data_IF_502498141641
#
_entry.id   IF_502498141641
#
_cell.length_a   1.000
_cell.length_b   1.000
_cell.length_c   1.000
_cell.angle_alpha   90.00
_cell.angle_beta   90.00
_cell.angle_gamma   90.00
#
_symmetry.space_group_name_H-M   'P 1'
#
loop_
_entity.id
_entity.type
_entity.pdbx_description
1 polymer ?
#
# COMPACT_ATOMS: atom_id res chain seq x y z
N UNK A 1 4.65 16.88 -84.40
CA UNK A 1 4.63 18.71 -84.34
C UNK A 1 5.00 18.85 -83.33
N UNK A 2 5.69 20.16 -82.72
CA UNK A 2 6.34 20.41 -81.65
C UNK A 2 5.53 21.11 -80.85
N UNK A 3 5.69 21.71 -79.58
CA UNK A 3 5.12 22.36 -78.78
C UNK A 3 6.45 22.22 -77.41
N UNK A 4 7.19 23.21 -77.23
CA UNK A 4 7.70 24.11 -76.62
C UNK A 4 6.84 24.34 -75.15
N UNK A 5 7.59 23.66 -73.68
CA UNK A 5 6.35 24.50 -72.27
C UNK A 5 7.83 25.39 -72.18
N UNK A 6 7.51 26.40 -71.92
CA UNK A 6 8.51 27.24 -71.29
C UNK A 6 8.57 26.77 -69.56
N UNK A 7 10.05 27.10 -69.10
CA UNK A 7 10.29 27.08 -67.50
C UNK A 7 10.31 28.48 -66.81
N UNK A 8 9.33 28.58 -65.63
CA UNK A 8 9.66 29.78 -65.30
C UNK A 8 10.77 29.57 -64.39
N UNK A 9 11.69 30.60 -63.93
CA UNK A 9 12.58 30.75 -63.55
C UNK A 9 11.94 31.13 -61.75
N UNK A 10 12.62 30.40 -60.53
CA UNK A 10 12.17 30.83 -59.55
C UNK A 10 13.33 31.02 -58.53
N UNK A 11 13.45 32.35 -58.52
CA UNK A 11 14.26 33.30 -57.64
C UNK A 11 14.64 32.28 -56.51
N UNK A 12 15.84 32.30 -56.41
CA UNK A 12 16.65 31.88 -54.44
C UNK A 12 16.72 32.79 -53.77
N UNK A 13 16.23 33.30 -52.90
CA UNK A 13 16.21 33.72 -51.83
C UNK A 13 17.00 33.43 -50.54
N UNK A 14 17.85 33.16 -50.60
CA UNK A 14 18.80 32.91 -49.66
C UNK A 14 18.78 33.84 -48.19
N UNK A 15 17.90 33.37 -47.43
CA UNK A 15 17.80 33.61 -45.82
C UNK A 15 18.87 33.08 -45.16
N UNK A 16 19.96 33.43 -44.98
CA UNK A 16 20.92 33.25 -43.96
C UNK A 16 20.12 33.28 -42.20
N UNK A 17 19.34 32.05 -42.28
CA UNK A 17 18.58 32.19 -40.72
C UNK A 17 19.75 31.15 -39.92
N UNK A 18 20.39 32.48 -38.89
CA UNK A 18 21.09 32.16 -37.92
C UNK A 18 20.05 31.25 -36.78
N UNK A 19 20.51 30.00 -37.24
CA UNK A 19 20.07 28.87 -35.92
C UNK A 19 21.11 28.93 -34.91
N UNK A 20 20.84 29.44 -33.86
CA UNK A 20 21.65 29.21 -33.00
C UNK A 20 20.83 27.34 -32.65
N UNK A 21 22.09 26.60 -32.76
CA UNK A 21 21.66 24.89 -31.73
C UNK A 21 21.55 25.36 -30.33
N UNK A 22 20.38 25.61 -29.86
CA UNK A 22 19.93 25.90 -28.52
C UNK A 22 20.22 24.24 -27.96
N UNK A 23 21.59 23.52 -27.77
CA UNK A 23 22.10 22.18 -27.04
C UNK A 23 20.99 21.90 -26.15
N UNK A 24 19.61 21.68 -25.97
CA UNK A 24 18.36 21.06 -25.24
C UNK A 24 19.59 19.64 -24.58
N UNK A 25 20.04 20.06 -23.51
CA UNK A 25 20.52 19.27 -23.11
C UNK A 25 19.74 18.51 -22.30
N UNK A 26 19.51 17.25 -22.53
CA UNK A 26 18.33 16.39 -21.38
C UNK A 26 18.33 16.17 -20.77
N UNK A 27 17.81 17.41 -20.11
CA UNK A 27 16.85 16.88 -19.00
C UNK A 27 16.66 15.81 -18.27
N UNK A 28 17.38 14.83 -18.05
CA UNK A 28 16.99 13.73 -17.29
C UNK A 28 16.30 14.28 -15.87
N UNK A 29 15.37 15.06 -16.42
CA UNK A 29 14.23 14.43 -15.03
C UNK A 29 14.05 13.57 -14.11
N UNK A 30 14.66 12.86 -13.21
CA UNK A 30 14.25 11.97 -12.65
C UNK A 30 12.55 12.33 -12.23
N UNK A 31 11.74 11.73 -12.87
CA UNK A 31 10.55 12.39 -12.16
C UNK A 31 10.49 11.13 -11.49
N UNK A 32 10.26 11.74 -9.95
CA UNK A 32 10.36 11.04 -8.91
C UNK A 32 8.83 10.39 -9.21
N UNK A 33 9.11 8.98 -9.12
CA UNK A 33 7.45 8.10 -8.91
C UNK A 33 6.79 8.74 -8.01
N UNK A 34 5.91 9.94 -7.62
CA UNK A 34 5.33 10.45 -6.80
C UNK A 34 3.89 9.42 -7.27
N UNK A 35 3.09 8.85 -6.13
CA UNK A 35 1.74 8.01 -6.91
C UNK A 35 0.87 9.49 -6.84
N UNK A 36 -0.09 9.44 -7.81
CA UNK A 36 -1.20 10.07 -7.46
C UNK A 36 -1.73 9.94 -6.15
N UNK A 37 -3.23 10.74 -5.63
CA UNK A 37 -3.97 10.38 -4.77
C UNK A 37 -5.08 9.43 -5.39
N UNK A 38 -5.70 9.33 -6.26
CA UNK A 38 -6.22 7.43 -7.00
C UNK A 38 -5.24 6.54 -6.64
N UNK A 39 -4.20 6.47 -7.43
CA UNK A 39 -3.31 5.65 -7.08
C UNK A 39 -3.11 4.83 -5.87
N UNK A 40 -2.60 5.82 -4.99
CA UNK A 40 -2.29 6.17 -3.66
C UNK A 40 -3.86 5.31 -2.31
N UNK A 41 -4.93 6.33 -2.69
CA UNK A 41 -6.32 5.41 -2.56
C UNK A 41 -5.73 3.82 -2.97
N UNK A 42 -6.00 2.99 -3.95
CA UNK A 42 -5.96 1.63 -4.11
C UNK A 42 -5.00 1.15 -3.91
N UNK A 43 -4.15 1.60 -3.72
CA UNK A 43 -2.80 0.99 -2.89
C UNK A 43 -2.99 0.93 -1.62
N UNK A 44 -3.60 1.55 -0.58
CA UNK A 44 -3.94 1.68 0.75
C UNK A 44 -5.34 0.66 0.79
N UNK A 45 -6.15 0.58 0.07
CA UNK A 45 -7.35 -0.47 0.16
C UNK A 45 -6.78 -1.90 -0.53
N UNK A 46 -5.61 -1.98 -1.15
CA UNK A 46 -5.17 -3.17 -1.30
C UNK A 46 -4.47 -3.65 -0.13
N UNK A 47 -3.57 -3.01 0.52
CA UNK A 47 -2.78 -3.23 1.49
C UNK A 47 -3.37 -3.46 2.52
N UNK A 48 -4.38 -3.04 3.23
CA UNK A 48 -5.60 -3.01 4.23
C UNK A 48 -5.64 -3.80 4.15
N UNK A 49 -6.78 -4.79 2.95
CA UNK A 49 -7.26 -5.63 2.14
C UNK A 49 -6.26 -6.70 2.86
N UNK A 50 -5.26 -7.06 1.99
CA UNK A 50 -4.34 -8.03 2.18
C UNK A 50 -4.15 -8.22 3.67
N UNK A 51 -3.54 -7.28 4.66
CA UNK A 51 -3.54 -7.22 6.40
C UNK A 51 -4.82 -8.23 6.81
N UNK A 52 -5.98 -7.68 6.34
CA UNK A 52 -7.19 -8.00 7.30
C UNK A 52 -7.51 -9.25 6.80
N UNK A 53 -7.03 -10.00 5.36
CA UNK A 53 -7.02 -11.33 4.90
C UNK A 53 -6.22 -12.05 5.38
N UNK A 54 -4.78 -11.86 6.07
CA UNK A 54 -3.80 -12.53 6.63
C UNK A 54 -4.20 -12.61 8.07
N UNK A 55 -5.21 -12.29 8.52
CA UNK A 55 -5.33 -12.21 10.14
C UNK A 55 -5.87 -14.01 10.19
N UNK A 56 -5.60 -14.82 10.60
CA UNK A 56 -5.68 -15.85 11.08
C UNK A 56 -7.38 -15.80 11.99
N UNK A 57 -8.10 -16.52 11.57
CA UNK A 57 -9.46 -16.46 12.05
C UNK A 57 -8.83 -17.67 13.43
N UNK A 58 -9.10 -17.24 15.16
CA UNK A 58 -8.96 -18.25 15.92
C UNK A 58 -9.58 -19.55 16.12
N UNK A 59 -9.24 -20.39 15.25
CA UNK A 59 -10.17 -21.74 15.25
C UNK A 59 -9.54 -22.59 16.94
N UNK A 60 -10.90 -23.09 17.22
CA UNK A 60 -10.63 -23.61 18.55
C UNK A 60 -9.34 -24.98 18.76
N UNK A 61 -9.20 -25.21 17.07
CA UNK A 61 -8.28 -26.26 16.72
C UNK A 61 -6.79 -25.74 16.52
N UNK A 62 -6.68 -24.95 16.62
CA UNK A 62 -5.43 -24.90 16.28
C UNK A 62 -4.33 -25.21 16.91
N UNK A 63 -3.12 -26.00 16.18
CA UNK A 63 -2.18 -26.51 16.80
C UNK A 63 -1.05 -25.86 17.28
N UNK A 64 -0.78 -26.17 18.57
CA UNK A 64 -0.05 -25.23 19.73
C UNK A 64 1.23 -25.75 20.62
N UNK A 65 2.24 -25.29 20.36
CA UNK A 65 3.17 -25.58 21.28
C UNK A 65 3.34 -25.22 22.75
N UNK A 66 3.96 -26.31 23.53
CA UNK A 66 4.34 -25.42 24.81
C UNK A 66 6.28 -25.32 25.05
N UNK A 67 6.59 -24.10 25.25
CA UNK A 67 7.75 -23.54 25.25
C UNK A 67 7.96 -23.12 27.10
N UNK A 68 8.67 -23.37 27.74
CA UNK A 68 8.98 -22.48 28.66
C UNK A 68 7.64 -22.33 29.22
N UNK A 69 7.25 -23.02 30.10
CA UNK A 69 5.45 -23.08 30.60
C UNK A 69 4.42 -22.30 29.89
N UNK A 70 4.71 -21.69 28.75
CA UNK A 70 4.48 -20.67 27.59
C UNK A 70 3.11 -21.36 26.24
N UNK A 71 2.22 -21.48 26.21
CA UNK A 71 1.55 -21.65 24.97
C UNK A 71 1.70 -20.99 23.73
N UNK A 72 2.28 -21.19 22.83
CA UNK A 72 1.84 -20.69 21.81
C UNK A 72 1.20 -21.01 20.77
N UNK A 73 0.57 -20.12 19.78
CA UNK A 73 -0.37 -20.81 18.47
C UNK A 73 0.41 -20.77 17.08
N UNK A 74 0.40 -22.03 16.57
CA UNK A 74 0.94 -21.58 15.28
C UNK A 74 -0.24 -19.86 14.25
N UNK A 75 1.46 -19.46 13.77
CA UNK A 75 1.08 -18.43 12.91
C UNK A 75 1.09 -18.65 11.01
N UNK A 76 -0.32 -19.59 10.77
CA UNK A 76 -0.12 -20.33 9.63
C UNK A 76 -0.01 -19.25 8.27
N UNK A 77 -0.04 -17.77 8.65
CA UNK A 77 0.01 -16.88 7.80
C UNK A 77 1.11 -15.96 7.43
N UNK A 78 1.89 -16.41 8.56
CA UNK A 78 3.29 -15.43 9.01
C UNK A 78 4.06 -14.92 7.54
N UNK A 79 4.23 -15.85 6.77
CA UNK A 79 5.03 -15.72 5.53
C UNK A 79 3.94 -14.89 4.72
N UNK A 80 2.86 -14.67 4.67
CA UNK A 80 2.18 -13.47 4.20
C UNK A 80 2.06 -11.71 4.74
N UNK A 81 2.51 -11.68 5.79
CA UNK A 81 3.05 -10.93 6.51
C UNK A 81 4.32 -10.18 6.45
N UNK A 82 5.11 -11.34 5.91
CA UNK A 82 6.31 -10.95 5.42
C UNK A 82 6.31 -10.13 4.02
N UNK A 83 5.35 -10.88 3.22
CA UNK A 83 5.09 -9.91 1.60
C UNK A 83 4.86 -8.51 1.92
N UNK A 84 3.93 -8.14 2.99
CA UNK A 84 3.21 -7.17 3.22
C UNK A 84 3.33 -5.51 3.94
N UNK A 85 4.61 -6.27 5.32
CA UNK A 85 5.14 -4.94 6.54
C UNK A 85 6.31 -5.22 6.12
N UNK A 86 7.11 -3.72 6.20
CA UNK A 86 8.35 -2.98 6.39
C UNK A 86 9.22 -4.20 6.61
N UNK A 87 10.02 -4.67 7.43
CA UNK A 87 11.11 -4.70 8.05
C UNK A 87 10.92 -4.75 9.19
N UNK A 88 10.87 -3.46 9.31
CA UNK A 88 11.21 -2.85 10.93
C UNK A 88 9.53 -2.99 11.49
N UNK A 89 8.54 -3.10 10.76
CA UNK A 89 7.26 -3.85 11.30
C UNK A 89 6.93 -4.85 11.34
N UNK A 90 7.55 -5.71 10.68
CA UNK A 90 7.98 -7.26 11.12
C UNK A 90 8.67 -7.61 12.47
N UNK A 91 9.72 -6.69 12.35
CA UNK A 91 10.04 -7.01 13.74
C UNK A 91 9.54 -6.44 15.00
N UNK A 92 8.52 -5.14 15.05
CA UNK A 92 8.25 -5.18 16.08
C UNK A 92 7.12 -6.04 16.07
N UNK A 93 6.16 -6.65 14.84
CA UNK A 93 5.64 -7.74 15.46
C UNK A 93 6.16 -8.99 15.96
N UNK A 94 7.32 -9.15 15.35
CA UNK A 94 8.25 -10.81 16.34
C UNK A 94 8.22 -10.12 17.63
N UNK A 95 8.72 -9.22 17.94
CA UNK A 95 9.00 -8.81 19.73
C UNK A 95 7.19 -9.03 20.40
N UNK A 96 6.44 -8.17 19.61
CA UNK A 96 5.37 -7.65 20.74
C UNK A 96 4.60 -8.84 20.70
N UNK A 97 4.44 -10.30 20.19
CA UNK A 97 4.30 -11.17 19.87
C UNK A 97 4.94 -12.52 20.40
N UNK A 98 5.89 -12.18 20.60
CA UNK A 98 7.29 -12.96 20.90
C UNK A 98 7.11 -14.28 19.82
N UNK A 99 7.21 -14.09 18.74
CA UNK A 99 7.10 -14.39 17.36
C UNK A 99 8.30 -15.94 17.73
N UNK A 100 8.36 -17.21 17.29
CA UNK A 100 9.46 -18.22 17.60
C UNK A 100 8.87 -18.70 15.73
N UNK A 101 10.30 -19.38 15.45
CA UNK A 101 10.18 -20.38 14.33
C UNK A 101 10.77 -21.32 15.42
N UNK A 102 10.56 -22.52 14.83
CA UNK A 102 10.65 -24.08 15.39
C UNK A 102 9.81 -24.91 14.40
N UNK A 103 10.89 -25.75 13.91
CA UNK A 103 9.81 -27.16 12.86
C UNK A 103 10.14 -26.45 12.07
N UNK A 104 10.45 -25.64 10.90
CA UNK A 104 9.50 -24.88 9.70
C UNK A 104 8.22 -24.20 10.06
N UNK A 105 7.77 -24.26 11.28
CA UNK A 105 6.75 -23.39 11.62
C UNK A 105 6.95 -22.38 12.49
N UNK A 106 6.02 -21.09 11.68
CA UNK A 106 6.41 -19.78 12.83
C UNK A 106 5.16 -20.13 13.74
N UNK A 107 5.44 -19.53 15.18
CA UNK A 107 4.35 -19.64 16.23
C UNK A 107 4.35 -17.96 17.14
N UNK A 108 3.25 -17.57 18.03
CA UNK A 108 3.34 -16.84 18.73
C UNK A 108 2.33 -17.13 20.41
N UNK A 109 2.83 -16.43 21.10
CA UNK A 109 2.09 -16.76 22.23
C UNK A 109 1.11 -15.94 23.04
N UNK A 110 0.77 -14.71 21.70
CA UNK A 110 -0.19 -13.84 21.56
C UNK A 110 -1.22 -14.44 20.54
N UNK A 111 -2.66 -14.55 20.75
CA UNK A 111 -4.08 -14.69 19.94
C UNK A 111 -3.38 -14.17 19.04
N UNK A 112 -3.71 -14.86 17.56
CA UNK A 112 -3.62 -14.58 16.41
C UNK A 112 -4.82 -13.48 16.12
N UNK A 113 -4.61 -11.97 15.78
CA UNK A 113 -5.35 -11.26 15.34
C UNK A 113 -6.78 -11.27 14.45
N UNK A 114 -8.26 -11.85 14.63
CA UNK A 114 -9.25 -11.43 13.47
C UNK A 114 -9.52 -10.41 12.92
N UNK A 115 -9.83 -10.20 11.82
CA UNK A 115 -10.43 -9.22 11.30
C UNK A 115 -11.44 -8.10 12.09
N UNK A 116 -11.14 -7.02 11.62
CA UNK A 116 -11.77 -6.45 12.34
C UNK A 116 -13.20 -6.02 12.15
N UNK A 117 -14.00 -5.95 13.04
CA UNK A 117 -15.66 -5.83 13.02
C UNK A 117 -16.50 -4.63 12.76
N UNK A 118 -16.87 -4.40 11.76
CA UNK A 118 -17.33 -3.24 11.36
C UNK A 118 -18.21 -3.30 10.36
N UNK A 119 -19.30 -2.74 9.87
CA UNK A 119 -20.27 -2.40 9.16
C UNK A 119 -20.10 -1.82 7.19
N UNK A 120 -19.12 -0.58 7.89
CA UNK A 120 -18.40 0.37 6.74
C UNK A 120 -17.20 0.63 7.12
N UNK A 121 -16.49 0.93 6.16
CA UNK A 121 -15.15 0.92 6.32
C UNK A 121 -15.07 2.31 5.20
N UNK A 122 -14.51 3.90 5.61
CA UNK A 122 -13.61 4.82 4.81
C UNK A 122 -12.12 5.24 4.95
N UNK A 123 -11.80 5.49 4.10
CA UNK A 123 -10.62 5.99 4.19
C UNK A 123 -10.36 7.57 4.00
N UNK A 124 -9.26 8.26 4.60
CA UNK A 124 -9.31 9.85 4.71
C UNK A 124 -7.63 10.14 4.40
N UNK A 125 -7.32 10.29 3.52
CA UNK A 125 -6.05 10.64 3.25
C UNK A 125 -5.40 11.88 3.76
N UNK A 126 -4.18 11.83 4.66
CA UNK A 126 -3.25 12.47 5.17
C UNK A 126 -2.04 13.29 4.43
N UNK A 127 -1.20 12.45 3.89
CA UNK A 127 -0.42 12.62 2.92
C UNK A 127 0.36 11.55 2.10
N UNK A 128 0.33 12.05 0.73
CA UNK A 128 1.56 11.12 0.21
C UNK A 128 2.76 11.73 -0.23
N UNK A 129 4.19 11.31 -0.17
CA UNK A 129 5.11 11.64 -0.56
C UNK A 129 6.10 10.53 -1.52
N UNK A 130 7.28 10.77 -1.98
CA UNK A 130 7.59 9.86 -2.77
C UNK A 130 7.63 8.69 -2.06
N UNK A 131 8.03 8.68 -0.83
CA UNK A 131 8.28 7.00 -0.07
C UNK A 131 7.56 6.53 1.29
N UNK A 132 6.73 7.92 1.44
CA UNK A 132 5.77 7.46 2.31
C UNK A 132 3.79 7.58 1.83
N UNK A 133 3.07 7.40 2.25
CA UNK A 133 1.49 7.01 1.84
C UNK A 133 1.05 7.07 3.12
N UNK A 134 -0.25 8.08 3.98
CA UNK A 134 -0.31 8.01 5.13
C UNK A 134 -1.74 8.42 4.80
N UNK A 135 -2.70 7.52 5.68
CA UNK A 135 -4.18 7.03 5.48
C UNK A 135 -4.87 7.28 7.15
N UNK A 136 -6.33 7.70 7.38
CA UNK A 136 -6.83 7.34 8.39
C UNK A 136 -7.81 6.07 7.70
N UNK A 137 -7.82 5.23 7.91
CA UNK A 137 -9.01 4.08 8.33
C UNK A 137 -9.96 4.19 9.37
N UNK A 138 -11.47 4.76 8.68
CA UNK A 138 -12.04 5.04 9.52
C UNK A 138 -13.24 3.44 9.66
N UNK A 139 -13.42 2.94 10.69
CA UNK A 139 -14.18 1.28 10.76
C UNK A 139 -15.31 2.07 11.36
N UNK A 140 -16.52 1.83 10.71
CA UNK A 140 -18.02 2.64 11.40
C UNK A 140 -18.53 0.53 11.85
N UNK A 141 -19.15 0.70 13.24
CA UNK A 141 -19.85 -0.22 13.40
C UNK A 141 -21.28 -0.07 13.65
N UNK A 142 -22.44 -0.68 13.85
CA UNK A 142 -23.94 -0.44 14.21
C UNK A 142 -23.81 -1.13 15.79
N UNK A 143 -23.87 -0.05 16.53
CA UNK A 143 -24.30 -0.79 18.15
C UNK A 143 -25.39 -0.89 18.72
N UNK A 144 -26.55 -0.55 17.48
CA UNK A 144 -27.86 -0.20 18.12
C UNK A 144 -28.35 -0.50 16.79
N UNK A 145 -29.57 -1.40 16.78
CA UNK A 145 -30.51 -1.83 15.16
C UNK A 145 -31.74 -0.89 16.26
N UNK A 146 -32.26 -0.10 15.09
CA UNK A 146 -33.87 0.28 15.97
C UNK A 146 -34.64 0.24 13.96
N UNK A 147 -35.51 -0.29 14.13
CA UNK A 147 -36.50 -0.45 12.61
C UNK A 147 -35.37 -1.04 11.49
N UNK A 148 -34.29 -1.56 11.49
CA UNK A 148 -33.78 -1.96 10.41
C UNK A 148 -32.86 -0.55 10.10
N UNK A 149 -32.77 0.27 11.19
CA UNK A 149 -31.98 1.29 10.83
C UNK A 149 -30.75 1.30 11.77
N UNK A 150 -29.43 1.83 11.71
CA UNK A 150 -29.03 1.94 12.96
C UNK A 150 -29.30 3.35 13.66
N UNK A 151 -29.13 2.93 14.91
CA UNK A 151 -29.60 4.31 15.47
C UNK A 151 -27.98 4.51 16.30
N UNK A 152 -27.66 3.97 16.79
CA UNK A 152 -26.74 4.26 17.57
C UNK A 152 -25.16 3.40 16.82
N UNK A 153 -24.13 4.44 16.52
CA UNK A 153 -22.72 3.42 15.49
C UNK A 153 -21.51 4.14 16.49
N UNK A 154 -20.54 2.79 16.55
CA UNK A 154 -19.35 3.65 16.66
C UNK A 154 -18.77 3.76 15.70
N UNK A 155 -17.00 4.94 15.88
CA UNK A 155 -16.56 5.41 15.29
C UNK A 155 -14.75 4.95 15.80
N UNK A 156 -14.11 4.14 15.06
CA UNK A 156 -12.53 3.75 15.48
C UNK A 156 -11.74 4.60 13.99
N UNK A 157 -10.94 5.82 14.76
CA UNK A 157 -9.52 5.48 14.19
C UNK A 157 -8.68 5.22 14.02
N UNK A 158 -7.72 4.41 12.83
CA UNK A 158 -6.59 3.50 12.68
C UNK A 158 -5.53 4.77 11.95
N UNK A 159 -4.59 4.92 11.98
CA UNK A 159 -3.36 5.33 11.38
C UNK A 159 -3.10 4.03 10.49
N UNK A 160 -2.99 4.23 9.26
CA UNK A 160 -2.54 3.33 8.94
C UNK A 160 -1.44 4.15 7.44
N UNK A 161 -0.11 3.24 7.79
CA UNK A 161 1.21 4.13 6.97
C UNK A 161 2.10 2.80 6.07
N UNK A 162 2.27 3.51 4.74
CA UNK A 162 2.77 2.59 3.89
C UNK A 162 4.30 3.43 3.84
N UNK A 163 5.21 2.58 3.46
CA UNK A 163 6.62 2.90 3.15
C UNK A 163 7.16 2.34 1.99
N UNK A 164 7.91 2.57 1.27
CA UNK A 164 8.66 2.52 -0.11
C UNK A 164 9.34 1.56 0.81
N UNK A 165 9.71 0.19 0.17
CA UNK A 165 11.00 -0.90 0.62
C UNK A 165 11.51 -1.57 -1.16
N UNK A 166 12.30 -1.99 -1.23
CA UNK A 166 12.36 -2.45 -2.56
C UNK A 166 11.56 -2.25 -3.81
N UNK A 167 11.95 -0.92 -3.98
CA UNK A 167 10.24 -0.98 -4.86
C UNK A 167 9.05 -0.51 -4.44
N UNK A 168 8.81 -2.13 -3.52
CA UNK A 168 7.29 -2.16 -2.58
C UNK A 168 6.64 -1.40 -2.18
N UNK A 169 5.35 -1.19 -1.87
CA UNK A 169 4.46 -0.58 -0.67
C UNK A 169 4.31 -1.37 0.06
N UNK A 170 5.20 -0.62 1.25
CA UNK A 170 5.23 -2.31 2.52
C UNK A 170 4.33 -1.25 3.70
N UNK A 171 3.23 -1.99 4.37
CA UNK A 171 3.14 -1.51 5.51
C UNK A 171 4.24 -1.18 7.01
N UNK A 172 4.35 0.41 7.04
CA UNK A 172 4.80 0.71 7.84
C UNK A 172 4.44 0.99 9.61
N UNK A 173 3.40 1.47 9.62
CA UNK A 173 2.54 1.75 10.66
C UNK A 173 1.07 1.81 10.75
N UNK A 174 0.60 0.59 11.32
CA UNK A 174 -0.88 0.24 11.59
C UNK A 174 -1.28 -0.11 13.29
N UNK A 175 -2.24 0.53 13.83
CA UNK A 175 -2.79 0.88 15.21
C UNK A 175 -4.23 0.50 15.34
N UNK A 176 -4.96 -0.49 15.59
CA UNK A 176 -5.89 -1.54 16.11
C UNK A 176 -6.02 -0.77 17.02
N UNK A 177 -6.87 0.27 17.94
CA UNK A 177 -7.02 0.65 19.06
C UNK A 177 -8.65 -0.46 19.67
#
# INVERSE_FOLDING_TARGET
MKKLLAIPAILLLTGCSLYKEVKVEPQTKNEKNIVTSEQAFEIIKERYKQMEDSYTEIAGTMPTIYENEKRYYTLSNYQELTGIYTKKMLDKYNEDNNVLFKDDVYYSNSLPRTKADYDEINYTEISITEDKIKYNILLYKCTKMENEKCKNSSLTTNPFELERENDEWKISNYKVK
#
